data_IF_675682911054
#
_entry.id   IF_675682911054
#
_cell.length_a   1.000
_cell.length_b   1.000
_cell.length_c   1.000
_cell.angle_alpha   90.00
_cell.angle_beta   90.00
_cell.angle_gamma   90.00
#
_symmetry.space_group_name_H-M   'P 1'
#
loop_
_entity.id
_entity.type
_entity.pdbx_description
1 polymer ?
#
# COMPACT_ATOMS: atom_id res chain seq x y z
N UNK A 1 -70.79 -37.35 13.71
CA UNK A 1 -69.80 -36.59 12.64
C UNK A 1 -69.44 -35.45 13.93
N UNK A 2 -68.30 -35.44 14.35
CA UNK A 2 -67.09 -34.79 15.24
C UNK A 2 -65.81 -34.91 15.34
N UNK A 3 -64.94 -34.64 13.92
CA UNK A 3 -63.95 -35.02 14.16
C UNK A 3 -62.66 -34.46 15.04
N UNK A 4 -61.94 -34.28 15.90
CA UNK A 4 -61.21 -33.45 16.47
C UNK A 4 -59.83 -32.98 15.71
N UNK A 5 -59.67 -32.13 15.40
CA UNK A 5 -58.08 -32.37 15.01
C UNK A 5 -57.45 -31.65 15.77
N UNK A 6 -55.48 -32.13 16.11
CA UNK A 6 -54.80 -31.42 16.73
C UNK A 6 -54.09 -31.22 16.28
N UNK A 7 -53.47 -29.92 16.12
CA UNK A 7 -52.45 -28.90 15.51
C UNK A 7 -51.46 -29.24 16.56
N UNK A 8 -50.55 -29.91 15.71
CA UNK A 8 -48.92 -29.94 16.27
C UNK A 8 -48.06 -28.48 15.91
N UNK A 9 -47.80 -27.59 16.24
CA UNK A 9 -46.85 -26.74 16.24
C UNK A 9 -45.54 -27.23 16.21
N UNK A 10 -45.06 -27.44 15.60
CA UNK A 10 -43.48 -27.44 15.52
C UNK A 10 -42.63 -26.21 15.45
N UNK A 11 -42.04 -25.91 16.45
CA UNK A 11 -41.44 -24.62 16.53
C UNK A 11 -39.58 -24.88 16.16
N UNK A 12 -39.50 -24.54 14.41
CA UNK A 12 -38.47 -24.29 14.06
C UNK A 12 -37.14 -23.10 15.05
N UNK A 13 -36.20 -24.10 15.42
CA UNK A 13 -35.09 -23.00 16.62
C UNK A 13 -33.99 -22.57 15.44
N UNK A 14 -34.71 -21.32 15.11
CA UNK A 14 -33.42 -21.16 13.55
C UNK A 14 -31.94 -20.65 14.66
N UNK A 15 -31.62 -21.33 15.07
CA UNK A 15 -30.14 -21.32 16.06
C UNK A 15 -28.83 -21.84 15.46
N UNK A 16 -28.86 -22.42 14.44
CA UNK A 16 -27.73 -22.89 13.74
C UNK A 16 -26.84 -22.37 12.53
N UNK A 17 -27.34 -21.12 11.96
CA UNK A 17 -26.74 -20.69 10.58
C UNK A 17 -25.66 -19.62 10.84
N UNK A 18 -25.79 -18.62 11.84
CA UNK A 18 -24.96 -17.33 12.22
C UNK A 18 -23.45 -18.13 12.62
N UNK A 19 -23.19 -19.28 13.59
CA UNK A 19 -21.94 -19.61 13.99
C UNK A 19 -21.03 -20.28 12.59
N UNK A 20 -21.79 -21.07 11.78
CA UNK A 20 -21.08 -21.57 11.08
C UNK A 20 -20.38 -20.23 9.57
N UNK A 21 -21.30 -19.07 9.50
CA UNK A 21 -20.48 -18.21 8.46
C UNK A 21 -19.11 -17.43 9.07
N UNK A 22 -19.16 -17.09 10.76
CA UNK A 22 -18.61 -16.62 11.19
C UNK A 22 -17.23 -17.28 11.55
N UNK A 23 -16.96 -18.96 11.49
CA UNK A 23 -16.35 -19.80 11.97
C UNK A 23 -15.29 -19.87 10.84
N UNK A 24 -16.53 -19.91 9.33
CA UNK A 24 -15.80 -19.95 8.71
C UNK A 24 -15.14 -18.65 7.67
N UNK A 25 -15.42 -17.58 8.34
CA UNK A 25 -14.75 -16.68 7.73
C UNK A 25 -13.31 -15.75 8.82
N UNK A 26 -13.38 -16.77 9.85
CA UNK A 26 -12.14 -16.54 10.52
C UNK A 26 -11.24 -17.14 9.83
N UNK A 27 -11.51 -18.95 10.13
CA UNK A 27 -10.86 -19.41 9.39
C UNK A 27 -9.62 -19.14 7.77
N UNK A 28 -10.73 -18.51 6.93
CA UNK A 28 -10.62 -18.02 5.79
C UNK A 28 -9.49 -16.82 5.90
N UNK A 29 -9.65 -15.91 6.91
CA UNK A 29 -8.65 -14.84 7.67
C UNK A 29 -7.83 -15.52 8.03
N UNK A 30 -7.22 -16.38 8.70
CA UNK A 30 -6.39 -16.93 9.12
C UNK A 30 -5.23 -17.49 8.47
N UNK A 31 -6.13 -18.32 7.34
CA UNK A 31 -5.22 -18.86 6.34
C UNK A 31 -4.70 -18.11 5.34
N UNK A 32 -5.62 -17.04 4.87
CA UNK A 32 -5.04 -15.99 3.80
C UNK A 32 -3.96 -14.94 4.35
N UNK A 33 -3.50 -14.60 5.59
CA UNK A 33 -3.03 -14.10 6.63
C UNK A 33 -2.05 -14.62 6.48
N UNK A 34 -1.68 -15.74 6.54
CA UNK A 34 -0.95 -16.39 7.04
C UNK A 34 -0.20 -16.97 5.86
N UNK A 35 -0.70 -16.81 4.19
CA UNK A 35 -0.35 -16.64 3.05
C UNK A 35 0.40 -15.72 2.86
N UNK A 36 -0.20 -14.25 3.00
CA UNK A 36 0.28 -12.99 3.21
C UNK A 36 1.78 -12.94 3.39
N UNK A 37 1.67 -13.27 5.20
CA UNK A 37 2.66 -13.22 6.14
C UNK A 37 3.95 -14.01 5.04
N UNK A 38 3.72 -15.36 4.58
CA UNK A 38 4.73 -16.00 4.21
C UNK A 38 5.17 -15.35 2.97
N UNK A 39 4.33 -14.99 1.87
CA UNK A 39 4.89 -14.31 1.08
C UNK A 39 5.68 -12.93 1.52
N UNK A 40 5.60 -12.07 2.48
CA UNK A 40 6.32 -11.23 2.68
C UNK A 40 7.37 -11.66 3.29
N UNK A 41 7.75 -12.61 4.18
CA UNK A 41 8.75 -13.48 4.50
C UNK A 41 10.00 -13.67 3.38
N UNK A 42 9.70 -14.71 2.07
CA UNK A 42 10.32 -14.62 1.26
C UNK A 42 10.35 -13.53 0.56
N UNK A 43 10.07 -12.46 0.26
CA UNK A 43 10.10 -11.16 -0.55
C UNK A 43 11.42 -10.08 0.49
N UNK A 44 10.63 -10.27 1.67
CA UNK A 44 12.06 -9.44 2.57
C UNK A 44 13.16 -10.50 2.73
N UNK A 45 12.96 -11.71 2.59
CA UNK A 45 14.59 -12.40 2.58
C UNK A 45 15.22 -11.97 1.40
N UNK A 46 14.69 -11.99 -0.07
CA UNK A 46 15.44 -11.67 -1.13
C UNK A 46 16.34 -9.94 -0.76
N UNK A 47 14.99 -9.09 -0.38
CA UNK A 47 15.80 -7.90 0.25
C UNK A 47 16.67 -7.77 1.27
N UNK A 48 17.05 -9.00 2.10
CA UNK A 48 18.25 -8.71 2.95
C UNK A 48 19.27 -9.13 2.09
N UNK A 49 19.09 -10.49 1.03
CA UNK A 49 20.36 -10.90 0.63
C UNK A 49 20.78 -9.45 -0.69
N UNK A 50 20.08 -8.56 -0.79
CA UNK A 50 20.28 -8.08 -1.86
C UNK A 50 20.12 -6.26 -1.56
N UNK A 51 20.37 -6.14 -0.24
CA UNK A 51 19.57 -4.41 0.31
C UNK A 51 20.32 -3.33 -0.03
N UNK A 52 21.57 -3.78 -0.63
CA UNK A 52 22.75 -2.67 -1.16
C UNK A 52 22.13 -2.36 -2.46
N UNK A 53 21.18 -2.81 -3.31
CA UNK A 53 21.01 -2.57 -4.65
C UNK A 53 18.78 -2.38 -4.53
N UNK A 54 18.65 -2.29 -3.39
CA UNK A 54 17.31 -1.67 -3.29
C UNK A 54 17.33 -0.15 -2.98
N UNK A 55 16.72 0.97 -4.19
CA UNK A 55 16.52 2.42 -4.07
C UNK A 55 15.63 2.80 -3.61
N UNK A 56 15.54 4.15 -3.68
CA UNK A 56 14.71 4.49 -2.47
C UNK A 56 13.34 4.55 -2.33
N UNK A 57 12.70 4.32 -3.51
CA UNK A 57 11.75 3.70 -4.28
C UNK A 57 11.12 2.45 -3.71
N UNK A 58 11.41 1.39 -3.65
CA UNK A 58 11.18 0.35 -3.13
C UNK A 58 11.42 0.08 -1.44
N UNK A 59 12.37 1.18 -1.17
CA UNK A 59 12.82 1.36 0.46
C UNK A 59 11.56 1.83 0.71
N UNK A 60 10.70 3.03 0.13
CA UNK A 60 9.14 3.39 1.00
C UNK A 60 8.34 2.41 0.91
N UNK A 61 8.28 1.49 -0.07
CA UNK A 61 7.40 0.28 0.32
C UNK A 61 7.65 -0.73 1.52
N UNK A 62 8.69 -0.71 1.71
CA UNK A 62 9.42 -1.65 3.04
C UNK A 62 8.70 -0.36 4.14
N UNK A 63 9.28 0.68 4.20
CA UNK A 63 8.80 1.71 5.17
C UNK A 63 7.06 1.50 5.17
N UNK A 64 6.08 1.58 4.36
CA UNK A 64 4.58 1.50 4.46
C UNK A 64 5.14 -0.07 5.22
N UNK A 65 4.87 -0.87 4.80
CA UNK A 65 4.91 -2.40 4.97
C UNK A 65 5.47 -2.45 7.00
N UNK A 66 6.38 -2.13 7.04
CA UNK A 66 6.98 -1.92 8.57
C UNK A 66 5.84 -1.29 9.03
N UNK A 67 5.29 0.18 8.89
CA UNK A 67 4.09 0.79 9.30
C UNK A 67 2.87 -0.03 9.71
N UNK A 68 2.56 -1.07 8.39
CA UNK A 68 1.38 -1.88 8.73
C UNK A 68 1.60 -2.69 9.74
N UNK A 69 2.56 -3.74 9.73
CA UNK A 69 3.17 -4.54 10.39
C UNK A 69 2.72 -4.35 12.24
N UNK A 70 3.77 -2.92 12.17
CA UNK A 70 3.65 -2.27 13.45
C UNK A 70 2.14 -2.08 14.43
N UNK A 71 1.46 -1.78 13.27
CA UNK A 71 -0.20 -1.23 13.88
C UNK A 71 -0.44 -2.77 14.41
N UNK A 72 -0.66 -3.56 13.27
CA UNK A 72 -1.40 -5.14 13.45
C UNK A 72 -0.50 -5.68 14.65
N UNK A 73 0.59 -5.42 14.78
CA UNK A 73 1.36 -6.12 16.03
C UNK A 73 1.13 -5.37 17.34
N UNK A 74 0.39 -3.70 17.44
CA UNK A 74 -0.19 -3.63 18.59
C UNK A 74 -1.28 -3.58 18.70
N UNK A 75 -2.26 -3.98 17.38
CA UNK A 75 -3.94 -4.63 17.44
C UNK A 75 -3.88 -5.74 18.29
N UNK A 76 -2.78 -6.99 17.63
CA UNK A 76 -3.07 -8.26 18.54
C UNK A 76 -2.49 -7.74 19.41
N UNK A 77 -1.66 -7.40 20.51
CA UNK A 77 -1.23 -7.43 21.74
C UNK A 77 -2.20 -6.58 22.37
N UNK A 78 -3.26 -5.58 22.33
CA UNK A 78 -4.26 -5.14 22.85
C UNK A 78 -5.70 -6.37 22.94
N UNK A 79 -5.75 -6.82 21.44
CA UNK A 79 -6.54 -8.16 22.02
C UNK A 79 -6.41 -8.95 22.83
N UNK A 80 -5.08 -9.86 23.09
CA UNK A 80 -4.43 -10.53 23.88
C UNK A 80 -4.38 -10.20 25.33
N UNK A 81 -4.47 -8.95 25.82
CA UNK A 81 -4.47 -8.37 26.89
C UNK A 81 -5.81 -9.07 27.54
N UNK A 82 -6.84 -9.25 26.77
CA UNK A 82 -8.12 -9.81 27.05
C UNK A 82 -8.30 -11.14 26.91
N UNK A 83 -7.66 -12.44 26.33
CA UNK A 83 -7.61 -13.60 25.86
C UNK A 83 -6.13 -14.00 26.60
N UNK A 84 -5.31 -14.67 27.22
CA UNK A 84 -4.04 -15.40 27.42
C UNK A 84 -3.75 -16.52 26.39
N UNK A 85 -3.22 -15.92 25.27
CA UNK A 85 -2.28 -16.60 24.76
C UNK A 85 -1.57 -16.10 23.41
N UNK A 86 -0.41 -15.21 23.97
CA UNK A 86 0.73 -15.38 22.65
C UNK A 86 1.24 -16.34 21.99
N UNK A 87 0.27 -16.31 20.60
CA UNK A 87 0.53 -17.39 19.39
C UNK A 87 1.87 -16.95 18.41
N UNK A 88 2.36 -17.68 18.44
CA UNK A 88 3.65 -17.96 17.49
C UNK A 88 3.74 -16.09 16.26
N UNK A 89 2.14 -16.17 15.92
CA UNK A 89 2.03 -15.01 14.81
C UNK A 89 2.47 -14.14 14.87
N UNK A 90 2.21 -13.48 16.29
CA UNK A 90 2.91 -12.31 17.06
C UNK A 90 4.25 -12.04 16.73
N UNK A 91 5.05 -13.10 17.68
CA UNK A 91 6.32 -13.31 16.84
C UNK A 91 6.88 -12.99 15.69
N UNK A 92 6.35 -13.75 14.77
CA UNK A 92 6.65 -13.91 13.36
C UNK A 92 6.32 -12.44 12.65
N UNK A 93 5.15 -11.31 13.20
CA UNK A 93 4.91 -10.02 12.62
C UNK A 93 6.33 -8.81 13.24
N UNK A 94 6.24 -9.61 14.51
CA UNK A 94 7.29 -8.77 15.08
C UNK A 94 8.59 -8.67 14.09
N UNK A 95 9.17 -10.13 13.91
CA UNK A 95 10.48 -10.31 13.45
C UNK A 95 10.61 -9.83 12.12
N UNK A 96 9.32 -9.65 11.96
CA UNK A 96 9.69 -9.16 9.85
C UNK A 96 9.54 -7.33 10.38
N UNK A 97 9.34 -7.04 10.95
CA UNK A 97 9.53 -5.83 11.19
C UNK A 97 10.82 -5.20 11.58
N UNK A 98 11.16 -6.10 12.26
CA UNK A 98 12.67 -6.19 12.53
C UNK A 98 13.51 -6.27 11.20
N UNK A 99 13.14 -7.06 10.76
CA UNK A 99 14.16 -7.72 9.28
C UNK A 99 14.08 -6.37 8.32
N UNK A 100 12.57 -5.83 8.18
CA UNK A 100 12.63 -4.32 7.90
C UNK A 100 13.56 -3.55 8.17
N UNK A 101 13.37 -3.34 9.42
CA UNK A 101 14.40 -2.17 10.12
C UNK A 101 16.28 -2.27 9.46
N UNK A 102 16.39 -3.62 9.36
CA UNK A 102 17.87 -4.04 9.17
C UNK A 102 18.13 -3.98 7.90
N UNK A 103 16.87 -4.13 7.06
CA UNK A 103 16.64 -3.56 5.67
C UNK A 103 17.63 -2.51 5.49
N UNK A 104 16.26 -1.63 5.77
CA UNK A 104 16.77 0.10 5.64
C UNK A 104 17.82 0.44 5.87
N UNK A 105 18.34 0.22 7.47
CA UNK A 105 19.82 0.55 7.64
C UNK A 105 20.81 0.36 6.83
N UNK A 106 20.59 -0.57 5.88
CA UNK A 106 21.79 -1.44 5.29
C UNK A 106 21.75 -0.32 3.87
N UNK A 107 20.39 -0.27 2.93
CA UNK A 107 20.31 0.32 2.25
C UNK A 107 20.42 2.40 2.13
N UNK A 108 19.96 2.54 3.29
CA UNK A 108 19.75 4.10 3.57
C UNK A 108 21.35 4.12 3.38
N UNK A 109 22.12 3.89 4.47
CA UNK A 109 23.60 4.02 4.07
C UNK A 109 24.40 4.11 2.61
N UNK A 110 23.81 2.98 1.67
CA UNK A 110 24.12 2.74 0.22
C UNK A 110 23.77 4.01 -0.17
N UNK A 111 22.22 4.07 0.05
CA UNK A 111 21.97 5.15 -1.02
C UNK A 111 22.20 6.74 -0.35
N UNK A 112 22.51 7.08 0.54
CA UNK A 112 23.40 8.52 1.12
C UNK A 112 25.10 8.54 0.22
N UNK A 113 25.51 7.12 0.32
CA UNK A 113 26.60 7.20 -0.50
C UNK A 113 26.35 7.52 -1.65
N UNK A 114 25.66 7.04 -2.54
CA UNK A 114 25.56 6.96 -4.15
C UNK A 114 24.51 8.03 -4.52
N UNK A 115 23.62 8.48 -3.68
CA UNK A 115 22.39 9.18 -4.48
C UNK A 115 22.13 10.20 -3.40
N UNK A 116 23.19 10.89 -2.38
CA UNK A 116 23.19 11.87 -1.30
C UNK A 116 22.00 13.02 -1.94
N UNK A 117 22.11 13.31 -2.65
CA UNK A 117 21.22 14.92 -3.25
C UNK A 117 19.45 14.04 -3.18
N UNK A 118 19.65 13.37 -3.79
CA UNK A 118 18.20 12.45 -3.76
C UNK A 118 17.34 11.98 -2.71
N UNK A 119 18.01 11.23 -1.60
CA UNK A 119 17.89 10.71 -0.49
C UNK A 119 17.29 12.26 0.40
N UNK A 120 18.25 13.18 0.47
CA UNK A 120 18.08 14.24 0.95
C UNK A 120 16.97 15.06 0.94
N UNK A 121 16.45 15.15 -0.42
CA UNK A 121 15.16 15.74 -0.79
C UNK A 121 14.12 14.58 -0.42
N UNK A 122 14.12 13.39 -0.08
CA UNK A 122 12.81 12.62 0.39
C UNK A 122 13.33 11.82 1.72
N UNK A 123 14.37 11.91 2.36
CA UNK A 123 14.48 11.36 3.83
C UNK A 123 13.59 11.02 4.83
N UNK A 124 12.73 12.36 4.88
CA UNK A 124 11.50 12.15 5.81
C UNK A 124 10.87 11.06 5.57
N UNK A 125 10.21 10.66 4.07
CA UNK A 125 9.48 9.45 3.85
C UNK A 125 9.92 8.54 4.21
N UNK A 126 11.51 8.01 4.35
CA UNK A 126 12.22 6.80 3.99
C UNK A 126 12.96 6.77 5.33
N UNK A 127 12.98 7.13 6.10
CA UNK A 127 13.85 7.55 7.40
C UNK A 127 13.04 6.94 8.65
N UNK A 128 11.37 6.60 8.76
CA UNK A 128 11.03 6.05 9.58
C UNK A 128 9.93 5.64 9.35
N UNK A 129 9.12 4.14 9.69
CA UNK A 129 7.89 3.61 9.65
C UNK A 129 6.68 4.37 9.16
N UNK A 130 6.15 4.12 7.66
CA UNK A 130 5.47 4.76 7.62
C UNK A 130 3.83 4.62 8.05
N UNK A 131 3.80 5.15 9.18
CA UNK A 131 2.35 4.30 10.04
C UNK A 131 1.36 5.21 9.54
N UNK A 132 -0.08 4.69 9.57
CA UNK A 132 -1.32 4.89 9.26
C UNK A 132 -2.80 3.86 9.87
N UNK A 133 -2.95 4.55 10.78
CA UNK A 133 -3.74 3.57 11.50
C UNK A 133 -5.34 4.08 11.01
N UNK A 134 -6.13 3.48 10.13
CA UNK A 134 -7.18 3.75 9.61
C UNK A 134 -8.20 3.02 9.88
N UNK A 135 -9.31 3.89 9.61
CA UNK A 135 -10.55 2.72 9.89
C UNK A 135 -11.37 2.57 8.07
N UNK A 136 -12.09 1.06 8.45
CA UNK A 136 -12.83 1.52 7.45
C UNK A 136 -13.52 2.06 6.02
N UNK A 137 -13.15 2.27 4.72
CA UNK A 137 -13.79 2.86 3.94
C UNK A 137 -14.37 2.47 2.99
N UNK A 138 -15.51 2.96 2.45
CA UNK A 138 -16.15 2.75 0.39
C UNK A 138 -16.36 3.22 -0.12
N UNK A 139 -15.50 3.21 -1.75
CA UNK A 139 -15.44 3.78 -2.76
C UNK A 139 -17.12 4.38 -3.16
N UNK A 140 -16.90 5.78 -2.75
CA UNK A 140 -18.18 6.70 -3.42
C UNK A 140 -18.33 6.84 -5.07
N UNK A 141 -18.52 5.79 -5.67
CA UNK A 141 -18.68 5.59 -7.13
C UNK A 141 -19.12 6.67 -7.76
N UNK A 142 -19.74 7.67 -7.24
CA UNK A 142 -20.46 8.83 -7.85
C UNK A 142 -19.35 10.01 -8.06
N UNK A 143 -18.65 9.83 -7.43
CA UNK A 143 -16.78 10.22 -7.76
C UNK A 143 -16.03 9.92 -8.75
N UNK A 144 -16.85 9.16 -9.20
CA UNK A 144 -16.12 8.48 -10.63
C UNK A 144 -16.11 9.24 -11.99
N UNK A 145 -15.39 9.68 -12.63
CA UNK A 145 -14.95 10.75 -13.77
C UNK A 145 -15.50 9.88 -14.72
N UNK A 146 -16.48 10.72 -15.90
CA UNK A 146 -16.73 10.07 -17.10
C UNK A 146 -16.58 11.04 -18.12
N UNK A 147 -15.69 10.22 -18.81
CA UNK A 147 -14.93 11.14 -20.15
C UNK A 147 -13.18 10.51 -20.52
N UNK A 148 -12.81 11.36 -21.16
CA UNK A 148 -11.00 11.42 -21.64
C UNK A 148 -10.65 12.12 -20.70
N UNK A 149 -10.11 10.78 -19.88
CA UNK A 149 -8.86 11.02 -19.18
C UNK A 149 -7.21 11.66 -19.07
N UNK A 150 -6.64 12.35 -18.72
CA UNK A 150 -5.50 12.91 -19.14
C UNK A 150 -4.16 11.63 -18.21
N UNK A 151 -3.82 11.14 -19.13
CA UNK A 151 -2.40 9.98 -18.72
C UNK A 151 -0.88 10.85 -18.52
N UNK A 152 -1.08 12.19 -19.06
CA UNK A 152 0.11 12.95 -19.39
C UNK A 152 0.79 13.13 -18.05
N UNK A 153 1.92 12.62 -18.13
CA UNK A 153 2.50 12.80 -16.64
C UNK A 153 4.13 12.45 -16.71
N UNK A 154 4.80 13.99 -16.05
CA UNK A 154 6.40 14.10 -16.25
C UNK A 154 6.67 14.61 -14.64
N UNK A 155 7.59 12.99 -14.56
CA UNK A 155 7.92 12.84 -12.97
C UNK A 155 8.63 13.90 -12.68
N UNK A 156 9.86 14.12 -13.58
CA UNK A 156 10.51 15.36 -12.83
C UNK A 156 9.55 16.49 -12.29
N UNK A 157 7.97 16.88 -13.06
CA UNK A 157 7.74 17.92 -12.43
C UNK A 157 6.89 17.42 -10.95
N UNK A 158 6.48 16.40 -10.93
CA UNK A 158 5.80 15.59 -10.06
C UNK A 158 7.02 15.54 -9.00
N UNK A 159 7.89 15.33 -8.99
CA UNK A 159 9.61 15.08 -7.74
C UNK A 159 9.57 16.66 -7.38
N UNK A 160 9.88 18.09 -8.41
CA UNK A 160 9.49 19.30 -7.85
C UNK A 160 8.31 19.44 -6.58
N UNK A 161 7.26 18.90 -6.72
CA UNK A 161 6.14 19.34 -6.17
C UNK A 161 6.47 18.25 -4.47
N UNK A 162 6.79 17.50 -4.60
CA UNK A 162 7.23 16.42 -4.14
C UNK A 162 8.46 17.56 -3.13
N UNK A 163 9.56 17.71 -3.56
CA UNK A 163 10.69 18.85 -2.74
C UNK A 163 10.09 19.83 -2.52
N UNK A 164 9.02 20.33 -2.93
CA UNK A 164 8.26 21.67 -2.39
C UNK A 164 7.73 21.39 -1.04
N UNK A 165 6.95 20.27 -1.15
CA UNK A 165 6.04 19.64 -0.15
C UNK A 165 6.61 19.48 1.30
N UNK A 166 7.99 18.72 0.79
CA UNK A 166 9.39 17.99 1.84
C UNK A 166 9.97 18.79 2.42
N UNK A 167 10.41 20.42 1.91
CA UNK A 167 11.26 21.94 1.67
C UNK A 167 12.55 20.89 1.96
N UNK A 168 13.35 21.87 2.38
CA UNK A 168 14.78 22.20 2.16
C UNK A 168 15.33 21.55 3.49
N UNK A 169 15.64 20.62 3.98
CA UNK A 169 16.44 20.29 4.87
C UNK A 169 17.52 20.91 5.81
N UNK A 170 17.58 21.87 5.54
CA UNK A 170 18.19 22.78 6.72
C UNK A 170 17.40 23.05 8.34
N UNK A 171 17.14 22.05 8.75
CA UNK A 171 15.52 22.12 9.66
C UNK A 171 16.49 21.94 11.18
N UNK A 172 17.30 23.15 11.74
CA UNK A 172 17.49 23.83 12.28
C UNK A 172 16.74 24.85 12.47
N UNK A 173 15.76 25.09 11.66
CA UNK A 173 14.86 26.21 11.42
C UNK A 173 13.41 25.62 11.06
N UNK A 174 12.50 26.17 11.44
CA UNK A 174 11.21 26.04 11.16
C UNK A 174 10.66 26.43 9.94
N UNK A 175 10.95 25.99 8.49
CA UNK A 175 10.62 26.29 7.04
C UNK A 175 9.44 25.36 7.03
N UNK A 176 7.92 25.83 7.73
CA UNK A 176 7.20 25.05 7.16
C UNK A 176 6.86 24.85 6.15
N UNK A 177 6.76 23.67 5.18
CA UNK A 177 6.63 23.35 3.88
C UNK A 177 6.04 24.31 2.75
N UNK A 178 6.38 24.62 1.77
CA UNK A 178 5.93 25.66 0.93
C UNK A 178 5.67 25.55 -0.44
N UNK A 179 4.07 25.25 -0.80
CA UNK A 179 3.50 24.47 -1.92
C UNK A 179 3.37 25.66 -2.88
N UNK A 180 3.75 25.41 -4.33
CA UNK A 180 3.69 26.61 -4.99
C UNK A 180 2.56 26.75 -6.15
N UNK A 181 1.51 27.74 -6.34
CA UNK A 181 -0.07 27.57 -7.17
C UNK A 181 0.39 26.30 -8.31
N UNK A 182 1.26 26.17 -8.73
CA UNK A 182 1.73 25.35 -10.04
C UNK A 182 1.37 23.61 -9.08
N UNK A 183 2.17 23.99 -7.98
CA UNK A 183 2.77 22.21 -7.70
C UNK A 183 0.90 21.95 -7.05
N UNK A 184 0.19 23.39 -6.43
CA UNK A 184 -1.16 23.00 -5.95
C UNK A 184 -2.08 22.31 -7.07
N UNK A 185 -1.87 23.20 -8.12
CA UNK A 185 -2.89 23.06 -9.57
C UNK A 185 -2.51 21.60 -9.97
N UNK A 186 -1.30 21.25 -10.51
CA UNK A 186 -0.91 19.99 -10.90
C UNK A 186 -1.86 18.94 -9.49
N UNK A 187 -1.29 18.92 -8.55
CA UNK A 187 -1.61 17.49 -7.62
C UNK A 187 -3.08 17.58 -7.30
N UNK A 188 -4.32 18.91 -7.85
CA UNK A 188 -5.47 19.10 -7.50
C UNK A 188 -6.14 18.76 -9.00
N UNK A 189 -5.77 18.65 -10.05
CA UNK A 189 -5.75 18.86 -11.38
C UNK A 189 -7.07 17.22 -11.44
N UNK A 190 -8.07 17.74 -12.30
CA UNK A 190 -9.25 16.14 -12.32
C UNK A 190 -8.93 15.97 -13.81
N UNK A 191 -9.56 14.93 -13.80
CA UNK A 191 -9.65 13.95 -15.13
C UNK A 191 -7.93 13.31 -15.31
N UNK A 192 -7.39 12.90 -14.21
CA UNK A 192 -6.11 12.66 -14.33
C UNK A 192 -6.73 10.87 -14.14
N UNK A 193 -5.14 10.01 -14.89
CA UNK A 193 -5.34 8.81 -14.79
C UNK A 193 -4.02 7.85 -14.46
N UNK A 194 -4.01 7.13 -14.59
CA UNK A 194 -2.65 6.05 -13.96
C UNK A 194 -1.81 6.72 -13.53
N UNK A 195 -0.52 6.93 -13.45
CA UNK A 195 0.54 7.13 -12.64
C UNK A 195 0.57 8.65 -12.15
N UNK A 196 -0.20 9.57 -12.69
CA UNK A 196 -0.81 11.23 -12.53
C UNK A 196 -1.27 10.95 -11.16
N UNK A 197 -2.20 9.74 -11.45
CA UNK A 197 -3.66 9.71 -10.58
C UNK A 197 -2.77 9.31 -8.77
N UNK A 198 -2.06 8.56 -9.19
CA UNK A 198 -1.52 8.02 -8.00
C UNK A 198 -0.69 8.76 -7.19
N UNK A 199 0.09 9.04 -7.84
CA UNK A 199 1.02 10.56 -7.68
C UNK A 199 0.39 11.82 -6.46
N UNK A 200 -0.21 11.60 -7.50
CA UNK A 200 -1.34 13.33 -6.68
C UNK A 200 -1.96 12.44 -5.49
N UNK A 201 -2.43 11.53 -5.35
CA UNK A 201 -2.78 10.93 -4.10
C UNK A 201 -1.69 10.54 -3.42
N UNK A 202 -0.29 10.06 -3.35
CA UNK A 202 0.73 9.72 -2.53
C UNK A 202 1.09 10.92 -2.18
N UNK A 203 1.30 12.00 -3.15
CA UNK A 203 1.75 13.76 -2.64
C UNK A 203 0.74 14.21 -1.72
N UNK A 204 -0.47 13.87 -1.12
CA UNK A 204 -1.50 13.99 -0.46
C UNK A 204 -1.35 13.23 0.85
N UNK A 205 -1.30 12.05 0.75
CA UNK A 205 -0.46 11.26 1.85
C UNK A 205 0.56 11.45 2.77
N UNK A 206 1.83 11.97 1.90
CA UNK A 206 2.92 12.31 2.28
C UNK A 206 2.89 13.62 2.81
N UNK A 207 1.58 14.57 2.56
CA UNK A 207 1.49 16.08 2.77
C UNK A 207 0.46 16.11 4.24
N UNK A 208 -0.23 14.81 4.63
CA UNK A 208 -0.83 14.60 5.91
C UNK A 208 0.47 14.11 6.97
N UNK A 209 1.37 12.98 6.40
CA UNK A 209 2.12 12.33 7.30
C UNK A 209 2.86 13.10 7.75
N UNK A 210 3.72 14.35 7.33
CA UNK A 210 4.26 15.67 7.53
C UNK A 210 3.55 16.30 8.37
N UNK A 211 2.36 16.79 8.20
CA UNK A 211 1.52 17.57 8.82
C UNK A 211 1.84 18.90 7.97
N UNK A 212 1.75 19.17 6.52
CA UNK A 212 2.22 20.23 5.95
C UNK A 212 0.89 20.80 5.25
N UNK A 213 -0.37 20.22 5.65
CA UNK A 213 -1.64 21.30 5.25
C UNK A 213 -2.38 22.25 6.53
N UNK A 214 -1.96 22.57 6.63
CA UNK A 214 -2.13 23.78 7.50
C UNK A 214 -3.54 24.11 8.01
N UNK A 215 -4.09 24.71 6.55
CA UNK A 215 -5.13 25.45 6.57
C UNK A 215 -6.04 24.57 6.91
N UNK A 216 -7.44 25.24 7.21
CA UNK A 216 -8.75 24.29 7.66
C UNK A 216 -10.04 24.07 6.44
N UNK A 217 -9.55 24.69 5.82
CA UNK A 217 -10.10 24.65 4.63
C UNK A 217 -9.36 23.79 3.45
N UNK A 218 -8.13 23.22 3.48
CA UNK A 218 -7.28 22.28 2.65
C UNK A 218 -7.30 21.51 3.77
N UNK A 219 -7.48 20.85 4.61
CA UNK A 219 -7.77 19.55 5.47
C UNK A 219 -9.35 19.41 5.82
N UNK A 220 -10.61 19.89 5.50
CA UNK A 220 -11.54 20.08 5.04
C UNK A 220 -11.82 19.06 3.59
N UNK A 221 -10.71 19.41 2.69
CA UNK A 221 -10.87 19.27 1.67
C UNK A 221 -10.38 17.93 1.61
N UNK A 222 -8.94 17.60 2.11
CA UNK A 222 -7.97 16.12 2.22
C UNK A 222 -9.24 14.85 1.95
N UNK A 223 -10.27 14.70 3.03
CA UNK A 223 -10.75 13.77 2.86
C UNK A 223 -11.58 13.42 1.37
N UNK A 224 -11.75 14.30 1.21
CA UNK A 224 -12.72 14.56 -0.53
C UNK A 224 -12.26 14.34 -1.22
N UNK A 225 -10.34 14.69 -1.62
CA UNK A 225 -9.58 13.94 -2.15
C UNK A 225 -9.28 12.91 -2.41
N UNK A 226 -8.92 12.48 -1.00
CA UNK A 226 -8.76 11.07 -1.23
C UNK A 226 -9.94 9.83 -1.35
N UNK A 227 -10.92 10.37 -1.39
CA UNK A 227 -12.73 9.93 -1.90
C UNK A 227 -12.29 10.11 -3.45
N UNK A 228 -12.14 11.00 -3.54
CA UNK A 228 -12.42 11.32 -5.47
C UNK A 228 -10.82 10.09 -5.97
N UNK A 229 -9.85 10.66 -5.75
CA UNK A 229 -8.93 9.72 -6.04
C UNK A 229 -8.90 8.56 -6.02
N UNK A 230 -9.43 7.63 -4.79
CA UNK A 230 -9.87 6.35 -4.18
C UNK A 230 -10.50 5.27 -5.27
N UNK A 231 -11.73 6.74 -5.87
CA UNK A 231 -12.83 6.28 -6.53
C UNK A 231 -12.24 6.05 -8.14
N UNK A 232 -11.38 6.88 -8.89
CA UNK A 232 -11.63 7.00 -9.89
C UNK A 232 -9.71 5.70 -9.99
N UNK A 233 -9.09 5.81 -9.11
CA UNK A 233 -7.63 5.15 -8.83
C UNK A 233 -8.80 3.29 -9.61
N UNK A 234 -9.63 3.08 -8.82
CA UNK A 234 -10.46 1.91 -8.49
C UNK A 234 -11.10 1.51 -9.52
N UNK A 235 -11.08 2.75 -10.48
CA UNK A 235 -11.90 2.31 -11.90
C UNK A 235 -10.79 2.36 -13.13
N UNK A 236 -9.50 3.12 -12.70
CA UNK A 236 -8.25 2.72 -13.33
C UNK A 236 -7.63 1.15 -12.90
N UNK A 237 -7.72 0.66 -12.15
CA UNK A 237 -7.44 -0.60 -11.41
C UNK A 237 -8.06 -2.09 -12.01
N UNK A 238 -9.28 -1.32 -11.88
CA UNK A 238 -10.07 -2.92 -12.94
C UNK A 238 -9.89 -2.86 -14.37
N UNK A 239 -9.74 -1.70 -14.80
CA UNK A 239 -8.89 -1.51 -16.03
C UNK A 239 -7.61 -2.28 -16.48
N UNK A 240 -7.14 -1.55 -15.76
CA UNK A 240 -5.43 -2.01 -16.20
C UNK A 240 -5.66 -3.62 -15.64
N UNK A 241 -6.36 -4.49 -14.96
CA UNK A 241 -6.30 -5.88 -14.21
C UNK A 241 -6.84 -6.12 -15.85
N UNK A 242 -7.99 -5.72 -16.32
CA UNK A 242 -8.84 -6.07 -17.20
C UNK A 242 -8.15 -6.52 -18.64
N UNK A 243 -7.43 -5.70 -18.63
CA UNK A 243 -6.13 -5.29 -20.27
C UNK A 243 -5.10 -6.24 -19.74
N UNK A 244 -4.49 -6.51 -18.65
CA UNK A 244 -3.05 -7.06 -18.17
C UNK A 244 -2.25 -6.50 -18.72
N UNK A 245 -2.39 -4.93 -18.61
CA UNK A 245 -1.39 -3.80 -18.82
C UNK A 245 -0.11 -3.43 -18.38
N UNK A 246 0.05 -3.23 -16.84
CA UNK A 246 0.77 -2.94 -16.02
C UNK A 246 0.74 -3.22 -14.56
N UNK A 247 1.62 -4.29 -14.41
CA UNK A 247 1.50 -5.20 -13.16
C UNK A 247 1.79 -3.90 -12.10
N UNK A 248 2.93 -3.28 -11.95
CA UNK A 248 3.41 -2.11 -11.23
C UNK A 248 2.62 -0.90 -11.09
N UNK A 249 2.06 -0.32 -11.96
CA UNK A 249 0.60 0.39 -11.94
C UNK A 249 -0.13 -0.05 -11.13
N UNK A 250 -0.43 -1.45 -11.53
CA UNK A 250 -1.79 -1.97 -10.84
C UNK A 250 -1.64 -2.15 -8.96
N UNK A 251 0.40 -2.23 -8.95
CA UNK A 251 0.10 -2.72 -7.37
C UNK A 251 0.12 -1.43 -6.77
N UNK A 252 0.90 -0.14 -7.35
CA UNK A 252 0.75 1.24 -6.47
C UNK A 252 -0.50 1.59 -6.42
N UNK A 253 -1.72 1.37 -7.45
CA UNK A 253 -3.27 1.95 -7.15
C UNK A 253 -3.82 0.84 -5.82
N UNK A 254 -3.47 -0.16 -6.01
CA UNK A 254 -3.91 -0.85 -4.78
C UNK A 254 -3.24 -0.96 -3.48
N UNK A 255 -1.66 -0.67 -3.43
CA UNK A 255 -1.26 0.09 -2.19
C UNK A 255 -1.73 1.23 -1.64
N UNK A 256 -1.75 2.25 -2.43
CA UNK A 256 -1.88 3.75 -1.63
C UNK A 256 -3.32 3.75 -1.18
N UNK A 257 -4.56 3.29 -1.72
CA UNK A 257 -5.87 2.84 -1.33
C UNK A 257 -5.87 2.27 -0.37
N UNK A 258 -5.72 1.04 0.05
CA UNK A 258 -5.63 0.02 1.04
C UNK A 258 -4.81 0.62 2.36
N UNK A 259 -3.79 1.40 2.27
CA UNK A 259 -3.34 1.64 3.53
C UNK A 259 -4.02 2.99 3.94
N UNK A 260 -5.07 3.31 3.27
CA UNK A 260 -5.99 4.61 3.79
C UNK A 260 -7.53 4.13 4.30
N UNK A 261 -7.42 2.71 4.00
CA UNK A 261 -8.89 2.05 4.47
C UNK A 261 -9.93 1.67 3.57
N UNK A 262 -9.88 2.03 2.15
CA UNK A 262 -10.89 1.37 1.22
C UNK A 262 -10.62 0.20 0.62
N UNK A 263 -11.60 -0.66 1.46
CA UNK A 263 -11.29 -2.46 1.39
C UNK A 263 -11.79 -2.71 0.04
N UNK A 264 -12.37 -2.66 -0.99
CA UNK A 264 -12.40 -2.78 -2.09
C UNK A 264 -10.98 -2.74 -3.33
N UNK A 265 -10.08 -2.60 -2.75
CA UNK A 265 -8.66 -2.57 -3.32
C UNK A 265 -8.45 -3.79 -2.20
N UNK A 266 -8.64 -4.62 -1.59
CA UNK A 266 -7.94 -5.52 -0.88
C UNK A 266 -9.32 -7.07 -1.23
N UNK A 267 -9.29 -6.85 -1.96
CA UNK A 267 -10.68 -8.47 -2.83
C UNK A 267 -9.50 -9.62 -2.70
N UNK A 268 -9.88 -10.74 -2.58
CA UNK A 268 -9.36 -12.20 -2.60
C UNK A 268 -9.06 -12.44 -4.13
N UNK A 269 -9.54 -12.34 -4.77
CA UNK A 269 -9.52 -12.36 -6.54
C UNK A 269 -7.64 -11.63 -6.82
N UNK A 270 -7.97 -10.23 -6.29
CA UNK A 270 -7.18 -9.49 -6.46
C UNK A 270 -5.73 -9.79 -5.96
N UNK A 271 -5.60 -10.22 -4.86
CA UNK A 271 -4.76 -10.77 -3.91
C UNK A 271 -4.11 -12.02 -4.39
N UNK A 272 -5.05 -12.79 -5.12
CA UNK A 272 -4.53 -14.87 -5.53
C UNK A 272 -3.68 -14.28 -6.83
N UNK A 273 -4.28 -13.30 -7.94
CA UNK A 273 -3.85 -12.93 -8.77
C UNK A 273 -2.37 -12.29 -8.39
N UNK A 274 -1.71 -11.62 -7.49
CA UNK A 274 -1.13 -10.82 -6.88
C UNK A 274 0.43 -11.97 -6.57
N UNK A 275 -0.25 -12.61 -5.96
CA UNK A 275 0.44 -13.71 -5.44
C UNK A 275 0.98 -14.84 -6.52
N UNK A 276 0.43 -14.46 -7.92
CA UNK A 276 0.73 -15.37 -8.69
C UNK A 276 2.34 -14.61 -9.59
N UNK A 277 2.41 -13.33 -8.79
CA UNK A 277 3.20 -12.85 -9.62
C UNK A 277 4.74 -12.29 -9.40
N UNK A 278 4.81 -13.16 -8.11
CA UNK A 278 5.90 -13.27 -7.10
C UNK A 278 7.14 -14.40 -7.84
N UNK A 279 7.69 -14.14 -7.80
CA UNK A 279 8.84 -15.25 -8.58
C UNK A 279 8.65 -16.21 -7.49
N UNK A 280 9.31 -17.66 -7.58
CA UNK A 280 8.68 -18.84 -7.13
C UNK A 280 10.43 -19.22 -6.14
N UNK A 281 11.07 -18.83 -6.61
CA UNK A 281 12.60 -19.09 -6.33
C UNK A 281 13.18 -18.01 -5.58
N UNK A 282 12.99 -16.83 -5.77
CA UNK A 282 13.40 -15.51 -5.52
C UNK A 282 12.22 -14.79 -4.48
N UNK A 283 10.90 -15.16 -4.44
CA UNK A 283 9.90 -14.45 -3.58
C UNK A 283 10.03 -12.71 -3.97
N UNK A 284 10.92 -12.25 -5.15
CA UNK A 284 10.64 -11.38 -5.37
C UNK A 284 10.14 -10.55 -6.31
N UNK A 285 9.46 -9.84 -7.04
CA UNK A 285 8.51 -9.55 -8.40
C UNK A 285 9.50 -8.53 -9.69
N UNK A 286 9.41 -8.92 -10.88
CA UNK A 286 9.83 -8.90 -11.67
C UNK A 286 9.16 -8.70 -12.90
N UNK A 287 9.47 -7.97 -14.50
CA UNK A 287 8.01 -8.34 -15.64
C UNK A 287 8.78 -9.93 -16.00
N UNK A 288 7.87 -10.42 -16.71
CA UNK A 288 8.15 -11.83 -17.05
C UNK A 288 8.65 -11.70 -18.47
N UNK A 289 9.02 -10.24 -19.04
CA UNK A 289 8.89 -10.35 -20.33
C UNK A 289 10.47 -9.68 -20.72
N UNK A 290 11.38 -10.26 -21.23
CA UNK A 290 12.52 -9.47 -21.72
C UNK A 290 12.37 -8.23 -23.15
N UNK A 291 11.00 -8.21 -23.58
CA UNK A 291 10.37 -7.33 -24.31
C UNK A 291 10.39 -5.82 -23.46
N UNK A 292 9.81 -6.15 -22.84
CA UNK A 292 9.68 -4.68 -21.40
C UNK A 292 11.02 -4.25 -20.97
N UNK A 293 11.76 -4.44 -20.93
CA UNK A 293 12.88 -4.81 -20.24
C UNK A 293 13.93 -3.19 -20.95
N UNK A 294 13.62 -3.43 -22.49
CA UNK A 294 13.99 -2.38 -23.79
C UNK A 294 13.32 -1.23 -23.75
N UNK A 295 12.38 -1.40 -22.99
CA UNK A 295 11.17 0.25 -22.92
C UNK A 295 11.58 1.19 -21.68
N UNK A 296 12.28 0.50 -20.57
CA UNK A 296 12.27 1.36 -19.94
C UNK A 296 13.29 1.98 -19.43
N UNK A 297 14.15 2.34 -20.57
CA UNK A 297 15.71 3.35 -20.90
C UNK A 297 15.35 4.24 -20.77
N UNK A 298 14.49 4.97 -20.73
CA UNK A 298 14.31 6.54 -20.33
C UNK A 298 14.31 6.52 -18.45
N UNK A 299 15.53 7.54 -18.37
CA UNK A 299 15.71 7.74 -17.00
C UNK A 299 14.78 8.71 -16.61
N UNK A 300 14.30 7.95 -15.16
CA UNK A 300 13.45 8.01 -14.57
C UNK A 300 13.81 8.81 -13.18
N UNK A 301 13.72 9.69 -12.64
CA UNK A 301 14.18 10.03 -11.44
C UNK A 301 13.05 10.28 -10.48
N UNK A 302 12.79 9.22 -9.29
CA UNK A 302 11.71 9.23 -8.94
C UNK A 302 10.44 7.45 -9.16
N UNK A 303 11.29 6.91 -10.39
CA UNK A 303 10.91 5.75 -10.95
C UNK A 303 11.77 5.25 -12.03
N UNK A 304 13.23 5.29 -10.76
CA UNK A 304 14.42 4.58 -11.66
C UNK A 304 14.32 2.82 -11.18
N UNK A 305 13.47 2.28 -12.04
CA UNK A 305 12.71 0.82 -11.68
C UNK A 305 14.87 0.68 -11.70
N UNK A 306 15.24 0.04 -10.49
CA UNK A 306 16.39 -0.69 -10.27
C UNK A 306 16.47 -1.93 -10.09
N UNK A 307 16.66 -2.59 -11.55
CA UNK A 307 17.13 -3.87 -11.75
C UNK A 307 17.77 -4.41 -10.11
N UNK A 308 17.40 -5.37 -9.97
CA UNK A 308 18.03 -6.23 -8.14
C UNK A 308 18.43 -7.44 -9.21
N UNK A 309 19.23 -8.15 -8.16
CA UNK A 309 19.73 -9.45 -8.40
C UNK A 309 18.68 -10.67 -8.89
N UNK A 310 18.59 -11.07 -10.06
CA UNK A 310 17.45 -12.61 -10.70
C UNK A 310 16.78 -11.75 -11.37
N UNK A 311 17.05 -10.50 -11.98
CA UNK A 311 16.31 -9.33 -12.67
C UNK A 311 14.96 -9.13 -11.73
N UNK A 312 15.28 -8.81 -10.88
CA UNK A 312 13.69 -8.57 -9.90
C UNK A 312 13.56 -7.20 -10.07
N UNK A 313 12.73 -6.74 -9.54
CA UNK A 313 12.64 -5.10 -9.52
C UNK A 313 12.30 -4.17 -8.06
N UNK A 314 13.44 -3.57 -7.75
CA UNK A 314 13.35 -2.24 -6.61
C UNK A 314 12.02 -1.96 -6.09
N UNK A 315 11.12 -1.37 -7.06
CA UNK A 315 9.89 -0.51 -6.76
C UNK A 315 8.68 -1.18 -6.73
N UNK A 316 8.51 -2.25 -8.11
CA UNK A 316 7.60 -3.23 -7.85
C UNK A 316 7.50 -4.17 -6.68
N UNK A 317 8.86 -4.60 -6.10
CA UNK A 317 8.63 -5.01 -5.46
C UNK A 317 8.61 -4.50 -4.01
N UNK A 318 8.81 -3.67 -3.48
CA UNK A 318 8.81 -2.40 -2.46
C UNK A 318 7.44 -2.60 -2.29
N UNK A 319 6.50 -1.92 -3.97
CA UNK A 319 4.86 -1.74 -3.95
C UNK A 319 4.32 -3.36 -2.91
N UNK A 320 5.29 -4.64 -3.34
CA UNK A 320 4.00 -5.79 -3.11
C UNK A 320 4.86 -6.37 -1.75
N UNK A 321 5.37 -5.70 -1.14
CA UNK A 321 5.88 -5.84 0.30
C UNK A 321 5.09 -5.11 1.29
N UNK A 322 4.36 -3.62 0.57
CA UNK A 322 3.80 -2.97 1.32
C UNK A 322 2.53 -3.02 1.10
N UNK A 323 1.72 -3.61 0.38
CA UNK A 323 0.01 -4.98 -0.22
C UNK A 323 0.41 -6.14 0.40
N UNK A 324 1.47 -6.90 0.56
CA UNK A 324 0.98 -7.65 1.14
C UNK A 324 1.01 -7.67 2.63
N UNK A 325 1.99 -6.59 3.44
CA UNK A 325 2.04 -6.57 5.01
C UNK A 325 0.29 -5.64 4.96
N UNK A 326 0.05 -4.70 4.24
CA UNK A 326 -1.50 -4.79 4.24
C UNK A 326 -2.68 -5.67 4.14
N UNK A 327 -2.30 -6.78 3.25
CA UNK A 327 -3.00 -7.68 3.66
C UNK A 327 -2.99 -8.27 4.30
N UNK A 328 -1.82 -8.78 5.09
CA UNK A 328 -1.73 -9.16 6.64
C UNK A 328 -1.97 -8.59 7.54
N UNK A 329 -2.71 -7.34 7.62
CA UNK A 329 -2.72 -6.82 8.67
C UNK A 329 -4.65 -6.89 8.39
N UNK A 330 -4.89 -6.76 7.29
CA UNK A 330 -7.07 -6.74 7.28
C UNK A 330 -6.96 -8.16 7.42
N UNK A 331 -6.50 -9.23 6.93
CA UNK A 331 -6.72 -10.57 7.61
C UNK A 331 -6.48 -11.02 8.74
N UNK A 332 -5.27 -10.49 9.72
CA UNK A 332 -4.88 -10.99 10.57
C UNK A 332 -5.50 -10.31 12.03
N UNK A 333 -6.06 -8.72 11.57
CA UNK A 333 -6.67 -7.86 13.02
C UNK A 333 -7.43 -8.14 13.67
#
# INVERSE_FOLDING_TARGET
MLIKFIFIFIIYSSIQIVYSSNLFSHEFNIKNGGHALYALQQLLNFFESDANNLNLDGLYGLRIAQGQLNVLHQNLILSINKKNSVTDKNNIIHSLSIQIERIANISLNRIAYEEKSYLHQFYLIVYHPFVIDYQSRKINKDLIEHGKRNSDFHEEESDKCFAELLGSSDRLNSTKCFISESCWNMMTSPMSQNYRLTHQLLWFLIAKNIDCIHDDIANKNLNHFEDYFCANIYEDARMNLFHNINQDLFLEQLLLCSIIGYEEFLRFDWFNIILTWQHPDYGCFSDKSETIRFHHKTRRHLLLEQEMNNGCLSHKSGLAAGLLATYSRVFLQ
#
